data_IF_566229485284
#
_entry.id   IF_566229485284
#
_cell.length_a   1.000
_cell.length_b   1.000
_cell.length_c   1.000
_cell.angle_alpha   90.00
_cell.angle_beta   90.00
_cell.angle_gamma   90.00
#
_symmetry.space_group_name_H-M   'P 1'
#
loop_
_entity.id
_entity.type
_entity.pdbx_description
1 polymer ?
#
# COMPACT_ATOMS: atom_id res chain seq x y z
N UNK A 1 43.36 -22.95 -77.91
CA UNK A 1 41.87 -22.13 -77.80
C UNK A 1 41.67 -21.96 -76.42
N UNK A 2 42.55 -21.13 -75.17
CA UNK A 2 41.91 -21.20 -73.79
C UNK A 2 41.17 -20.18 -73.90
N UNK A 3 39.98 -20.55 -73.13
CA UNK A 3 39.22 -19.80 -72.55
C UNK A 3 39.33 -19.17 -71.27
N UNK A 4 39.45 -17.54 -71.15
CA UNK A 4 40.38 -17.14 -69.89
C UNK A 4 38.83 -16.59 -69.37
N UNK A 5 38.74 -17.44 -68.40
CA UNK A 5 36.97 -16.92 -67.26
C UNK A 5 37.73 -15.60 -66.17
N UNK A 6 37.15 -14.71 -66.52
CA UNK A 6 37.49 -13.35 -65.28
C UNK A 6 36.61 -13.51 -64.10
N UNK A 7 36.65 -13.84 -62.61
CA UNK A 7 35.45 -13.77 -61.58
C UNK A 7 35.44 -12.69 -61.61
N UNK A 8 34.70 -11.40 -61.48
CA UNK A 8 34.29 -10.62 -60.66
C UNK A 8 33.85 -10.06 -59.61
N UNK A 9 35.06 -10.07 -58.00
CA UNK A 9 34.87 -10.17 -56.83
C UNK A 9 33.73 -8.82 -56.46
N UNK A 10 32.44 -8.84 -56.57
CA UNK A 10 31.86 -7.83 -56.11
C UNK A 10 31.62 -7.21 -54.58
N UNK A 11 32.38 -6.95 -54.12
CA UNK A 11 33.13 -6.07 -52.93
C UNK A 11 31.27 -4.94 -52.53
N UNK A 12 30.61 -5.97 -52.02
CA UNK A 12 28.97 -5.31 -51.29
C UNK A 12 29.62 -4.86 -50.05
N UNK A 13 29.85 -3.43 -50.39
CA UNK A 13 29.62 -2.92 -48.48
C UNK A 13 28.59 -2.71 -47.86
N UNK A 14 28.05 -3.50 -47.26
CA UNK A 14 27.71 -3.60 -45.92
C UNK A 14 26.91 -1.78 -45.05
N UNK A 15 26.43 -0.89 -45.57
CA UNK A 15 26.22 0.30 -44.24
C UNK A 15 26.16 -0.25 -42.65
N UNK A 16 26.87 -0.50 -41.71
CA UNK A 16 26.86 -0.66 -40.20
C UNK A 16 26.11 0.64 -40.61
N UNK A 17 24.87 0.79 -39.97
CA UNK A 17 24.03 1.64 -39.31
C UNK A 17 24.72 1.24 -37.68
N UNK A 18 25.25 2.01 -37.52
CA UNK A 18 25.47 2.34 -36.16
C UNK A 18 24.06 2.71 -35.39
N UNK A 19 23.76 1.92 -34.73
CA UNK A 19 22.60 2.13 -33.66
C UNK A 19 23.44 2.99 -32.76
N UNK A 20 22.77 4.48 -32.38
CA UNK A 20 23.05 5.27 -31.23
C UNK A 20 22.85 4.17 -30.33
N UNK A 21 23.74 4.42 -29.33
CA UNK A 21 23.29 4.09 -27.79
C UNK A 21 22.88 4.69 -27.57
N UNK A 22 21.57 4.79 -27.15
CA UNK A 22 21.08 5.97 -26.21
C UNK A 22 21.63 5.80 -24.38
N UNK A 23 22.48 6.10 -24.44
CA UNK A 23 23.10 6.26 -22.90
C UNK A 23 22.44 7.31 -22.40
N UNK A 24 21.34 6.97 -21.75
CA UNK A 24 20.87 8.19 -20.24
C UNK A 24 21.55 8.32 -19.79
N UNK A 25 21.31 9.81 -19.54
CA UNK A 25 21.54 10.42 -18.77
C UNK A 25 21.53 10.15 -17.20
N UNK A 26 22.73 10.06 -16.53
CA UNK A 26 22.66 10.13 -15.02
C UNK A 26 21.45 10.91 -14.17
N UNK A 27 20.64 10.40 -13.56
CA UNK A 27 19.39 10.60 -12.47
C UNK A 27 20.14 11.48 -11.35
N UNK A 28 20.11 12.27 -11.47
CA UNK A 28 20.41 13.93 -10.56
C UNK A 28 19.15 13.90 -9.10
N UNK A 29 19.84 14.15 -8.17
CA UNK A 29 19.17 14.19 -6.67
C UNK A 29 18.61 15.47 -7.09
N UNK A 30 17.51 15.73 -6.85
CA UNK A 30 16.53 16.56 -6.39
C UNK A 30 16.21 17.35 -5.18
N UNK A 31 15.71 16.51 -4.24
CA UNK A 31 15.44 17.24 -2.28
C UNK A 31 15.45 15.39 -1.98
N UNK A 32 15.31 16.08 -0.96
CA UNK A 32 15.42 14.73 0.37
C UNK A 32 14.69 15.61 1.49
N UNK A 33 13.15 14.65 2.04
CA UNK A 33 12.30 15.40 3.09
C UNK A 33 11.70 13.75 3.50
N UNK A 34 11.37 14.21 5.05
CA UNK A 34 10.62 13.00 5.82
C UNK A 34 9.31 12.67 5.23
N UNK A 35 9.28 11.67 6.22
CA UNK A 35 7.87 11.02 5.71
C UNK A 35 7.16 10.15 7.24
N UNK A 36 6.03 10.31 7.85
CA UNK A 36 5.47 9.69 8.67
C UNK A 36 5.15 8.12 8.63
N UNK A 37 5.71 7.33 9.26
CA UNK A 37 5.17 5.90 9.28
C UNK A 37 4.11 5.94 9.95
N UNK A 38 3.05 5.19 9.40
CA UNK A 38 1.53 4.73 9.80
C UNK A 38 1.44 3.14 10.25
N UNK A 39 0.61 3.02 10.77
CA UNK A 39 0.14 1.40 11.12
C UNK A 39 0.47 0.42 9.50
N UNK A 40 0.75 -0.62 9.74
CA UNK A 40 0.97 -1.32 8.55
C UNK A 40 1.89 -0.67 7.56
N UNK A 41 2.84 0.29 7.81
CA UNK A 41 4.09 0.72 7.33
C UNK A 41 3.80 1.78 6.23
N UNK A 42 2.31 2.06 6.09
CA UNK A 42 2.23 3.59 5.25
C UNK A 42 2.75 4.48 5.18
N UNK A 43 2.85 4.99 4.33
CA UNK A 43 4.03 6.27 4.27
C UNK A 43 2.71 7.28 4.28
N UNK A 44 2.78 8.74 4.63
CA UNK A 44 2.25 9.84 5.02
C UNK A 44 3.24 10.60 4.55
N UNK A 45 3.40 11.61 3.69
CA UNK A 45 4.33 12.55 3.11
C UNK A 45 3.13 14.19 3.27
N UNK A 46 4.20 15.31 3.64
CA UNK A 46 3.21 16.46 4.18
C UNK A 46 3.81 17.50 2.71
N UNK A 47 3.16 17.79 2.25
CA UNK A 47 2.90 18.74 1.06
C UNK A 47 1.93 19.82 1.28
N UNK A 48 2.63 20.96 0.70
CA UNK A 48 1.64 22.67 0.51
C UNK A 48 0.89 21.75 -1.35
N UNK A 49 -0.40 22.53 -1.40
CA UNK A 49 -1.29 22.21 -2.22
C UNK A 49 -1.23 24.01 -2.92
N UNK A 50 -1.15 24.06 -4.08
CA UNK A 50 -1.28 25.08 -4.61
C UNK A 50 -0.60 26.75 -3.45
N UNK A 51 -1.44 27.67 -3.39
CA UNK A 51 -0.91 28.72 -2.75
C UNK A 51 -1.71 28.81 -1.69
N UNK A 52 -2.23 27.51 -1.22
CA UNK A 52 -2.94 27.20 0.43
C UNK A 52 -2.25 27.48 1.30
N UNK A 53 -1.77 28.41 2.20
CA UNK A 53 -0.54 28.18 3.07
C UNK A 53 -0.71 26.72 3.86
N UNK A 54 -1.48 26.27 4.40
CA UNK A 54 -1.47 25.14 5.26
C UNK A 54 -0.99 24.16 4.33
N UNK A 55 -0.73 22.93 5.33
CA UNK A 55 -0.14 21.94 4.71
C UNK A 55 -0.76 20.80 4.81
N UNK A 56 -0.92 20.01 3.81
CA UNK A 56 -1.71 18.77 3.51
C UNK A 56 -0.95 17.32 3.39
N UNK A 57 -1.49 16.72 4.08
CA UNK A 57 -1.15 15.30 4.30
C UNK A 57 -1.61 13.91 3.28
N UNK A 58 -0.71 13.40 2.22
CA UNK A 58 -0.73 12.59 1.52
C UNK A 58 -0.07 11.04 1.48
N UNK A 59 -1.08 10.23 0.94
CA UNK A 59 -0.47 8.70 1.36
C UNK A 59 0.29 8.45 0.18
N UNK A 60 1.61 8.22 0.10
CA UNK A 60 2.35 7.84 -0.78
C UNK A 60 1.68 5.67 -1.52
N UNK A 61 1.44 5.90 -2.64
CA UNK A 61 0.86 4.76 -2.59
C UNK A 61 1.02 4.18 -4.02
N UNK A 62 0.92 2.85 -4.13
CA UNK A 62 1.67 2.58 -5.90
C UNK A 62 0.89 1.63 -5.93
N UNK A 63 0.03 1.15 -5.12
CA UNK A 63 -1.65 0.57 -5.77
C UNK A 63 -2.50 1.76 -6.32
N UNK A 64 -1.84 2.85 -6.46
CA UNK A 64 -3.07 3.99 -7.13
C UNK A 64 -2.21 4.45 -7.98
N UNK A 65 -3.53 4.30 -9.28
CA UNK A 65 -3.38 4.42 -10.45
C UNK A 65 -3.32 5.74 -10.77
N UNK A 66 -3.78 7.11 -9.82
CA UNK A 66 -3.53 8.40 -10.24
C UNK A 66 -3.22 8.97 -8.96
N UNK A 67 -3.33 10.64 -8.54
CA UNK A 67 -3.21 11.61 -7.72
C UNK A 67 -4.41 11.98 -7.29
N UNK A 68 -4.91 12.29 -5.97
CA UNK A 68 -6.00 12.36 -5.48
C UNK A 68 -6.13 12.89 -4.48
N UNK A 69 -7.48 14.14 -4.09
CA UNK A 69 -7.60 15.00 -3.52
C UNK A 69 -8.62 14.43 -1.99
N UNK A 70 -8.89 14.68 -0.82
CA UNK A 70 -10.08 14.32 0.23
C UNK A 70 -11.35 15.33 -0.05
N UNK A 71 -12.64 14.75 -0.59
CA UNK A 71 -13.28 15.26 -0.55
C UNK A 71 -13.86 16.59 0.14
N UNK A 72 -14.12 16.46 1.76
CA UNK A 72 -13.73 17.61 2.75
C UNK A 72 -12.70 18.47 3.08
N UNK A 73 -11.65 17.93 2.47
CA UNK A 73 -10.47 19.14 2.32
C UNK A 73 -10.96 20.13 0.93
N UNK A 74 -11.57 19.58 0.22
CA UNK A 74 -11.97 20.40 -1.58
C UNK A 74 -12.54 21.50 -1.03
N UNK A 75 -13.84 20.81 -0.47
CA UNK A 75 -15.13 21.34 0.52
C UNK A 75 -14.45 23.19 1.43
N UNK A 76 -13.78 22.22 2.17
CA UNK A 76 -13.09 23.30 3.37
C UNK A 76 -12.23 24.19 2.42
N UNK A 77 -11.48 24.34 1.77
CA UNK A 77 -10.57 25.11 0.75
C UNK A 77 -11.36 25.81 -0.58
N UNK A 78 -12.00 25.41 -0.59
CA UNK A 78 -13.24 25.66 -1.95
C UNK A 78 -12.27 25.50 -3.41
N UNK A 79 -11.96 24.31 -3.43
CA UNK A 79 -10.67 24.14 -4.46
C UNK A 79 -12.09 23.88 -5.86
N UNK A 80 -11.55 24.39 -6.69
CA UNK A 80 -12.25 24.03 -7.98
C UNK A 80 -12.03 23.06 -8.51
N UNK A 81 -13.46 21.82 -9.09
CA UNK A 81 -13.49 20.95 -9.54
C UNK A 81 -14.68 20.63 -10.83
N UNK A 82 -14.44 20.00 -11.34
CA UNK A 82 -15.81 19.66 -12.26
C UNK A 82 -15.85 17.76 -12.30
N UNK A 83 -17.09 17.22 -13.19
CA UNK A 83 -17.49 15.83 -12.88
C UNK A 83 -16.20 15.46 -13.92
N UNK A 84 -15.58 14.52 -13.85
CA UNK A 84 -14.59 13.82 -14.73
C UNK A 84 -14.96 12.47 -15.37
N UNK A 85 -16.47 12.56 -15.32
CA UNK A 85 -16.72 11.29 -16.33
C UNK A 85 -16.48 9.65 -15.81
N UNK A 86 -15.77 9.65 -14.95
CA UNK A 86 -14.57 8.39 -14.65
C UNK A 86 -15.25 7.69 -13.09
N UNK A 87 -14.78 6.11 -13.12
CA UNK A 87 -15.00 5.56 -11.74
C UNK A 87 -13.67 5.54 -11.20
N UNK A 88 -13.97 5.08 -9.62
CA UNK A 88 -12.44 4.99 -9.29
C UNK A 88 -13.01 3.37 -8.89
N UNK A 89 -12.21 2.22 -8.31
CA UNK A 89 -12.28 0.93 -8.46
C UNK A 89 -11.98 0.87 -7.08
N UNK A 90 -12.23 0.70 -5.50
CA UNK A 90 -11.56 0.05 -4.57
C UNK A 90 -11.95 -0.90 -3.70
N UNK A 91 -11.42 -1.25 -2.71
CA UNK A 91 -11.77 -2.87 -2.27
C UNK A 91 -13.26 -2.93 -2.22
N UNK A 92 -13.60 -2.58 -1.58
CA UNK A 92 -14.97 -1.91 -1.18
C UNK A 92 -16.24 -1.50 -1.59
N UNK A 93 -15.51 -0.65 -3.17
CA UNK A 93 -16.73 0.03 -3.97
C UNK A 93 -16.37 0.42 -5.36
N UNK A 94 -16.73 0.88 -5.77
CA UNK A 94 -16.74 1.58 -7.28
C UNK A 94 -17.33 3.13 -6.88
N UNK A 95 -16.88 4.06 -7.06
CA UNK A 95 -17.06 6.02 -7.15
C UNK A 95 -16.93 6.37 -8.09
N UNK A 96 -17.96 7.50 -8.59
CA UNK A 96 -18.20 8.19 -9.65
C UNK A 96 -17.05 9.04 -8.90
N UNK A 97 -15.74 9.71 -9.66
CA UNK A 97 -15.22 11.53 -9.42
C UNK A 97 -15.26 12.03 -9.79
N UNK A 98 -15.16 12.89 -9.43
CA UNK A 98 -14.95 14.53 -9.96
C UNK A 98 -13.14 14.86 -10.06
N UNK A 99 -12.97 15.67 -10.44
CA UNK A 99 -11.62 15.80 -10.59
C UNK A 99 -11.29 17.58 -10.79
N UNK A 100 -9.93 18.32 -10.26
CA UNK A 100 -9.14 19.19 -10.05
C UNK A 100 -8.29 19.65 -11.28
N UNK A 101 -7.82 19.98 -12.06
CA UNK A 101 -7.32 20.54 -13.10
C UNK A 101 -6.05 21.25 -12.90
N UNK A 102 -4.90 21.25 -13.23
CA UNK A 102 -3.19 22.28 -13.26
C UNK A 102 -3.41 22.40 -11.78
N UNK A 103 -3.39 21.38 -10.89
CA UNK A 103 -2.77 22.09 -9.60
C UNK A 103 -1.07 21.90 -9.19
N UNK A 104 -0.66 21.88 -8.19
CA UNK A 104 0.59 21.75 -7.78
C UNK A 104 1.24 21.00 -6.30
N UNK A 105 2.19 20.59 -6.17
CA UNK A 105 2.11 19.96 -5.20
C UNK A 105 3.88 20.34 -4.67
N UNK A 106 4.23 21.36 -3.61
CA UNK A 106 5.19 22.22 -3.08
C UNK A 106 5.98 20.86 -2.10
N UNK A 107 6.58 20.15 -2.02
CA UNK A 107 7.41 19.34 -0.90
C UNK A 107 8.66 20.48 -0.90
N UNK A 108 9.83 20.19 0.02
CA UNK A 108 10.65 20.94 0.61
C UNK A 108 12.11 20.83 -1.06
N UNK A 109 12.37 21.82 -1.18
CA UNK A 109 13.19 21.63 -2.57
C UNK A 109 12.62 21.27 -3.65
N UNK A 110 11.30 20.68 -3.94
CA UNK A 110 10.62 20.63 -5.05
C UNK A 110 9.06 20.76 -5.03
N UNK A 111 8.69 21.58 -6.42
CA UNK A 111 7.67 22.21 -6.80
C UNK A 111 7.38 20.93 -8.26
N UNK A 112 6.08 20.48 -8.02
CA UNK A 112 5.18 19.62 -9.26
C UNK A 112 4.36 20.75 -9.62
N UNK A 113 4.14 20.80 -10.86
CA UNK A 113 3.53 21.46 -12.04
C UNK A 113 2.39 20.53 -12.70
N UNK A 114 1.60 21.19 -12.72
CA UNK A 114 0.32 20.38 -14.14
C UNK A 114 -0.52 18.82 -13.39
N UNK A 115 -0.60 18.92 -12.06
CA UNK A 115 -1.34 17.50 -11.58
C UNK A 115 -2.71 17.93 -11.48
N UNK A 116 -3.47 16.27 -12.35
CA UNK A 116 -4.79 16.63 -11.80
C UNK A 116 -5.24 15.58 -11.46
N UNK A 117 -5.57 16.12 -10.05
CA UNK A 117 -6.50 15.10 -8.80
C UNK A 117 -7.84 15.10 -8.99
N UNK A 118 -8.49 13.58 -8.82
CA UNK A 118 -9.55 13.09 -8.85
C UNK A 118 -9.61 13.45 -7.30
N UNK A 119 -10.98 13.31 -7.01
CA UNK A 119 -11.84 14.11 -5.78
C UNK A 119 -12.55 12.51 -5.47
N UNK A 120 -11.93 12.30 -4.29
CA UNK A 120 -12.45 10.91 -3.49
C UNK A 120 -12.55 11.38 -1.92
N UNK A 121 -13.52 10.46 -1.31
CA UNK A 121 -13.85 10.57 0.41
C UNK A 121 -12.52 9.86 1.65
N UNK A 122 -11.94 10.42 1.60
CA UNK A 122 -10.62 9.73 2.35
C UNK A 122 -11.23 9.72 4.08
N UNK A 123 -12.18 10.39 4.77
CA UNK A 123 -13.01 10.16 5.93
C UNK A 123 -12.46 8.83 6.23
N UNK A 124 -12.60 7.82 5.97
CA UNK A 124 -12.36 6.72 6.69
C UNK A 124 -11.19 5.87 7.07
N UNK A 125 -10.02 6.85 5.93
CA UNK A 125 -8.57 6.83 6.54
C UNK A 125 -7.95 7.45 7.36
N UNK A 126 -8.42 8.68 7.24
CA UNK A 126 -8.62 9.56 8.33
C UNK A 126 -9.02 9.20 9.99
N UNK A 127 -10.26 8.83 9.85
CA UNK A 127 -10.37 8.02 10.83
C UNK A 127 -9.65 6.87 11.47
N UNK A 128 -9.23 5.88 10.79
CA UNK A 128 -7.93 4.56 10.81
C UNK A 128 -6.82 5.08 11.40
N UNK A 129 -6.27 5.95 10.62
CA UNK A 129 -4.93 6.55 10.93
C UNK A 129 -5.33 7.61 12.05
N UNK A 130 -6.16 8.54 12.76
CA UNK A 130 -6.24 8.94 13.70
C UNK A 130 -5.58 10.38 13.57
N UNK A 131 -5.06 10.61 11.82
CA UNK A 131 -4.98 11.91 11.47
C UNK A 131 -5.66 12.36 9.86
N UNK A 132 -5.72 13.38 9.54
CA UNK A 132 -5.98 13.88 8.20
C UNK A 132 -5.01 13.27 7.28
N UNK A 133 -6.19 12.40 6.24
CA UNK A 133 -5.63 12.18 5.28
C UNK A 133 -6.20 12.98 3.93
N UNK A 134 -5.16 13.90 3.54
CA UNK A 134 -5.80 15.12 2.70
C UNK A 134 -5.87 14.63 1.22
N UNK A 135 -5.22 13.29 0.98
CA UNK A 135 -5.22 12.61 -0.42
C UNK A 135 -3.80 11.72 -0.51
N UNK A 136 -3.83 11.26 -1.75
CA UNK A 136 -2.87 9.82 -2.18
C UNK A 136 -2.16 10.54 -3.67
N UNK A 137 -0.85 9.88 -2.99
CA UNK A 137 -0.43 10.21 -4.23
C UNK A 137 0.37 9.20 -5.15
N UNK A 138 0.01 8.92 -6.38
CA UNK A 138 -0.11 7.63 -7.12
C UNK A 138 1.12 7.73 -8.51
N UNK A 139 0.32 7.58 -9.27
CA UNK A 139 0.91 6.95 -10.65
C UNK A 139 1.51 8.44 -11.37
N UNK A 140 0.64 9.27 -10.93
CA UNK A 140 0.76 10.70 -12.30
C UNK A 140 1.82 11.70 -11.60
N UNK A 141 2.44 11.52 -9.86
CA UNK A 141 3.69 11.65 -9.65
C UNK A 141 5.10 10.64 -9.85
N UNK A 142 4.66 9.43 -9.64
CA UNK A 142 5.71 8.24 -9.41
C UNK A 142 6.30 8.24 -11.02
N UNK A 143 5.56 8.27 -11.96
CA UNK A 143 5.82 8.68 -13.11
C UNK A 143 6.65 9.47 -13.72
N UNK A 144 7.10 10.03 -12.81
CA UNK A 144 7.66 11.40 -13.30
C UNK A 144 9.01 11.23 -12.60
N UNK A 145 9.46 10.63 -11.28
CA UNK A 145 9.98 11.10 -10.63
C UNK A 145 10.81 9.82 -10.23
N UNK A 146 12.11 8.94 -9.88
CA UNK A 146 12.84 8.41 -8.88
C UNK A 146 12.59 8.51 -7.90
N UNK A 147 11.83 7.48 -7.14
CA UNK A 147 11.15 8.19 -5.26
C UNK A 147 12.29 6.51 -4.89
N UNK A 148 13.02 7.28 -4.22
CA UNK A 148 13.79 6.38 -2.78
C UNK A 148 13.28 6.15 -1.75
N UNK A 149 12.82 6.00 -1.01
CA UNK A 149 12.59 5.39 0.14
C UNK A 149 13.31 4.86 0.99
N UNK A 150 13.29 5.42 2.52
CA UNK A 150 14.65 5.21 3.56
C UNK A 150 13.41 4.17 4.47
N UNK A 151 13.20 3.63 4.79
CA UNK A 151 12.06 3.11 5.90
C UNK A 151 13.22 2.94 7.31
N UNK A 152 14.81 2.99 7.19
CA UNK A 152 14.92 3.30 8.32
C UNK A 152 15.49 4.48 8.99
N UNK A 153 15.42 5.42 8.22
CA UNK A 153 15.76 7.32 8.42
C UNK A 153 14.57 7.87 8.25
N UNK A 154 13.64 7.02 8.22
CA UNK A 154 12.32 7.59 7.44
C UNK A 154 12.61 8.78 6.55
N UNK A 155 12.90 8.72 5.45
CA UNK A 155 13.08 9.49 4.18
C UNK A 155 12.74 8.94 2.97
N UNK A 156 12.43 10.35 2.20
CA UNK A 156 12.28 9.98 0.62
C UNK A 156 13.15 11.08 -0.09
N UNK A 157 13.74 10.28 -0.55
CA UNK A 157 14.43 10.70 -1.69
C UNK A 157 14.49 10.77 -2.95
N UNK A 158 14.15 12.24 -4.09
CA UNK A 158 13.75 12.30 -5.22
C UNK A 158 14.51 12.78 -6.21
N UNK A 159 14.44 11.87 -7.54
CA UNK A 159 15.65 12.09 -8.28
C UNK A 159 14.89 12.57 -9.57
N UNK A 160 15.56 13.23 -10.36
CA UNK A 160 14.79 13.23 -11.83
C UNK A 160 15.13 11.86 -12.76
N UNK A 161 14.36 11.81 -13.92
CA UNK A 161 14.68 10.30 -14.40
C UNK A 161 15.77 9.97 -14.99
N UNK A 162 16.60 8.70 -14.77
CA UNK A 162 18.01 9.00 -15.69
C UNK A 162 18.26 7.50 -14.92
N UNK A 163 19.28 6.96 -15.09
CA UNK A 163 20.55 5.92 -14.93
C UNK A 163 20.63 5.95 -13.49
N UNK A 164 20.56 5.33 -12.64
CA UNK A 164 20.55 4.94 -11.06
C UNK A 164 21.23 4.05 -10.57
N UNK A 165 22.31 3.69 -9.49
CA UNK A 165 22.59 2.57 -9.40
C UNK A 165 22.32 2.10 -8.03
N UNK A 166 21.78 0.74 -7.95
CA UNK A 166 21.48 -0.18 -7.55
C UNK A 166 22.56 -0.49 -6.58
N UNK A 167 21.78 -1.34 -5.46
CA UNK A 167 22.61 -1.58 -4.57
C UNK A 167 22.78 -3.22 -4.38
N UNK A 168 24.23 -3.70 -4.75
CA UNK A 168 24.46 -5.12 -5.36
C UNK A 168 24.03 -6.40 -4.61
N UNK A 169 23.44 -6.23 -3.35
CA UNK A 169 22.61 -6.87 -2.89
C UNK A 169 21.31 -6.80 -2.61
N UNK A 170 20.81 -6.03 -3.22
CA UNK A 170 19.12 -5.84 -3.23
C UNK A 170 18.73 -6.67 -4.65
N UNK A 171 16.98 -6.79 -4.43
CA UNK A 171 16.68 -7.21 -5.55
C UNK A 171 16.09 -6.26 -6.64
N UNK A 172 16.54 -6.20 -7.85
CA UNK A 172 15.77 -5.29 -9.00
C UNK A 172 14.75 -5.89 -9.23
N UNK A 173 13.54 -5.58 -9.25
CA UNK A 173 12.21 -5.68 -10.65
C UNK A 173 11.82 -5.31 -11.20
N UNK A 174 11.06 -6.33 -12.68
CA UNK A 174 10.91 -5.45 -13.82
C UNK A 174 9.57 -5.74 -13.85
N UNK A 175 8.65 -4.37 -12.81
CA UNK A 175 7.25 -4.91 -12.99
C UNK A 175 6.40 -4.50 -14.25
N UNK A 176 4.94 -5.77 -14.47
CA UNK A 176 4.60 -4.78 -15.12
C UNK A 176 3.51 -3.69 -15.35
N UNK A 177 4.36 -2.61 -15.22
CA UNK A 177 3.47 -1.09 -15.55
C UNK A 177 2.42 -1.15 -16.52
N UNK A 178 0.95 -1.60 -16.11
CA UNK A 178 -0.28 -1.27 -16.48
C UNK A 178 -1.52 0.03 -15.43
N UNK A 179 -0.57 0.83 -15.00
CA UNK A 179 -1.53 1.77 -14.03
C UNK A 179 -0.53 1.76 -12.70
N UNK A 180 -0.67 0.38 -12.68
CA UNK A 180 -0.14 -0.26 -11.16
C UNK A 180 0.95 -1.63 -11.91
N UNK A 181 1.98 -1.87 -10.83
CA UNK A 181 2.88 -2.32 -10.56
C UNK A 181 2.30 -3.50 -10.37
N UNK A 182 2.76 -4.97 -11.29
CA UNK A 182 2.90 -5.83 -11.22
C UNK A 182 4.08 -6.92 -11.14
N UNK A 183 3.82 -7.55 -9.66
CA UNK A 183 5.25 -8.91 -9.50
C UNK A 183 5.16 -9.70 -9.45
N UNK A 184 5.98 -10.48 -10.37
CA UNK A 184 5.44 -12.46 -9.66
C UNK A 184 6.30 -12.75 -8.48
N UNK A 185 5.46 -13.34 -7.84
CA UNK A 185 6.00 -13.97 -6.15
C UNK A 185 5.40 -15.33 -6.18
N UNK A 186 6.45 -16.17 -5.61
CA UNK A 186 6.16 -17.54 -5.17
C UNK A 186 5.48 -17.84 -4.01
N UNK A 187 4.07 -18.16 -4.12
CA UNK A 187 3.37 -18.90 -2.50
C UNK A 187 3.87 -20.13 -2.19
N UNK A 188 3.43 -20.58 -1.03
CA UNK A 188 3.01 -22.16 -0.60
C UNK A 188 2.21 -21.82 0.74
N UNK A 189 1.24 -22.73 0.81
CA UNK A 189 0.56 -22.97 1.56
C UNK A 189 0.18 -24.52 1.51
N UNK A 190 -0.64 -25.06 1.36
CA UNK A 190 -1.07 -26.83 0.60
C UNK A 190 0.18 -26.90 -0.57
N UNK A 191 0.02 -25.80 -1.75
CA UNK A 191 0.67 -26.33 -2.87
C UNK A 191 1.69 -24.70 -3.00
N UNK A 192 2.38 -25.01 -3.82
CA UNK A 192 3.33 -23.77 -4.53
C UNK A 192 2.40 -23.19 -5.75
N UNK A 193 2.26 -22.10 -6.06
CA UNK A 193 1.60 -21.58 -7.05
C UNK A 193 2.44 -20.36 -7.21
N UNK A 194 2.58 -20.16 -8.33
CA UNK A 194 3.74 -19.01 -8.80
C UNK A 194 2.54 -18.22 -10.16
N UNK A 195 2.43 -16.77 -9.25
CA UNK A 195 1.49 -15.69 -10.00
C UNK A 195 1.78 -14.27 -9.75
N UNK A 196 1.15 -13.38 -10.39
CA UNK A 196 1.51 -12.21 -9.86
C UNK A 196 0.27 -11.20 -9.10
N UNK A 197 1.03 -10.02 -8.25
CA UNK A 197 0.49 -9.54 -7.58
C UNK A 197 0.83 -7.91 -7.85
N UNK A 198 -0.43 -7.35 -7.36
CA UNK A 198 0.05 -5.89 -7.23
C UNK A 198 1.24 -5.82 -6.11
N UNK A 199 1.90 -4.73 -6.55
CA UNK A 199 2.84 -3.97 -5.60
C UNK A 199 2.41 -2.96 -4.86
N UNK A 200 1.77 -2.70 -3.63
CA UNK A 200 0.97 -1.98 -3.22
C UNK A 200 1.53 -1.33 -2.05
N UNK A 201 2.00 -0.26 -1.71
CA UNK A 201 3.01 0.44 -0.30
C UNK A 201 1.47 1.11 0.01
N UNK A 202 0.23 1.62 -0.60
CA UNK A 202 -0.70 2.36 0.10
C UNK A 202 -1.61 0.85 1.03
N UNK A 203 -1.21 -0.18 0.64
CA UNK A 203 -2.17 -1.21 1.13
C UNK A 203 -1.34 -1.83 2.22
N UNK A 204 -1.82 -1.13 4.02
CA UNK A 204 -1.38 -1.44 5.20
C UNK A 204 -1.59 -2.37 5.95
N UNK A 205 -1.36 -3.60 4.96
CA UNK A 205 -1.90 -5.22 5.38
C UNK A 205 0.16 -6.04 4.68
N UNK A 206 -0.21 -7.43 5.07
CA UNK A 206 1.21 -7.89 4.64
C UNK A 206 0.53 -8.78 3.27
N UNK A 207 -0.16 -9.33 2.76
CA UNK A 207 -1.13 -10.03 2.11
C UNK A 207 -2.56 -10.16 1.84
N UNK A 208 -2.64 -10.26 0.32
CA UNK A 208 -4.00 -10.26 0.04
C UNK A 208 -4.33 -11.46 -0.91
N UNK A 209 -5.31 -12.03 -1.02
CA UNK A 209 -5.55 -13.06 -2.51
C UNK A 209 -7.17 -12.91 -2.64
N UNK A 210 -8.02 -12.49 -3.90
CA UNK A 210 -9.17 -13.23 -4.14
C UNK A 210 -9.42 -14.54 -3.54
N UNK A 211 -10.64 -14.62 -3.11
CA UNK A 211 -11.42 -16.08 -2.63
C UNK A 211 -11.29 -17.14 -4.24
N UNK A 212 -11.75 -16.32 -5.36
CA UNK A 212 -11.66 -16.85 -6.44
C UNK A 212 -10.16 -17.49 -6.83
N UNK A 213 -8.71 -16.87 -6.82
CA UNK A 213 -7.99 -17.36 -6.55
C UNK A 213 -7.37 -18.24 -5.97
N UNK A 214 -7.66 -18.40 -4.71
CA UNK A 214 -7.45 -19.28 -3.30
C UNK A 214 -8.41 -20.50 -3.83
N UNK A 215 -9.54 -20.58 -4.58
CA UNK A 215 -10.17 -21.67 -4.53
C UNK A 215 -9.49 -22.19 -6.18
N UNK A 216 -9.22 -21.76 -7.41
CA UNK A 216 -8.37 -22.12 -8.65
C UNK A 216 -7.28 -22.59 -8.14
N UNK A 217 -6.50 -21.85 -7.48
CA UNK A 217 -5.15 -22.36 -6.93
C UNK A 217 -4.91 -23.83 -6.18
N UNK A 218 -5.96 -23.84 -5.35
CA UNK A 218 -6.34 -25.09 -4.33
C UNK A 218 -4.94 -24.50 -3.22
N UNK A 219 -4.83 -23.23 -3.16
CA UNK A 219 -4.06 -22.82 -2.31
C UNK A 219 -3.88 -23.66 -0.84
N UNK A 220 -4.92 -23.21 -0.05
CA UNK A 220 -4.72 -23.24 1.65
C UNK A 220 -5.22 -24.54 1.94
N UNK A 221 -4.15 -25.01 3.38
CA UNK A 221 -4.42 -26.06 3.40
C UNK A 221 -5.80 -26.74 4.14
N UNK A 222 -6.62 -27.64 4.26
CA UNK A 222 -7.73 -27.76 4.81
C UNK A 222 -8.15 -27.84 5.73
N UNK A 223 -7.11 -27.38 7.37
CA UNK A 223 -6.73 -27.23 8.38
C UNK A 223 -6.49 -25.70 8.82
N UNK A 224 -6.76 -24.70 7.71
CA UNK A 224 -6.67 -23.52 8.09
C UNK A 224 -8.46 -23.58 8.21
N UNK A 225 -8.04 -22.11 9.18
CA UNK A 225 -9.39 -21.73 10.05
C UNK A 225 -9.21 -20.24 9.51
N UNK A 226 -9.74 -19.60 8.70
CA UNK A 226 -9.78 -18.24 8.34
C UNK A 226 -11.16 -17.69 9.29
N UNK A 227 -10.28 -16.24 10.18
CA UNK A 227 -11.05 -15.88 10.97
C UNK A 227 -11.78 -14.44 9.78
N UNK A 228 -13.01 -14.03 10.38
CA UNK A 228 -13.75 -13.28 10.44
C UNK A 228 -12.97 -11.45 10.28
N UNK A 229 -12.91 -10.86 9.68
CA UNK A 229 -12.60 -9.30 9.76
C UNK A 229 -12.95 -8.12 8.88
N UNK A 230 -13.00 -6.96 9.36
CA UNK A 230 -13.18 -6.21 8.58
C UNK A 230 -12.06 -5.07 8.25
N UNK A 231 -11.97 -4.36 7.28
CA UNK A 231 -10.86 -4.20 6.42
C UNK A 231 -11.71 -2.61 5.56
N UNK A 232 -10.92 -1.21 5.73
CA UNK A 232 -10.84 -0.13 5.02
C UNK A 232 -10.55 -0.03 4.29
N UNK A 233 -11.15 0.70 3.17
CA UNK A 233 -10.48 1.02 1.77
C UNK A 233 -10.86 1.77 1.09
N UNK A 234 -10.36 2.55 -0.04
CA UNK A 234 -11.38 3.16 -1.52
C UNK A 234 -13.06 2.53 -1.18
N UNK A 235 -13.69 3.06 -1.54
CA UNK A 235 -15.27 2.69 -1.57
C UNK A 235 -16.06 2.22 -0.11
N UNK A 236 -14.95 2.12 0.99
CA UNK A 236 -15.67 1.98 2.26
C UNK A 236 -15.47 1.16 2.86
N UNK A 237 -15.82 0.32 3.94
CA UNK A 237 -15.62 -1.29 4.61
C UNK A 237 -16.08 -2.46 3.36
N UNK A 238 -15.18 -3.36 4.02
CA UNK A 238 -15.45 -4.81 3.11
C UNK A 238 -15.08 -5.84 4.40
N UNK A 239 -15.67 -6.78 4.47
CA UNK A 239 -15.24 -8.09 5.03
C UNK A 239 -14.66 -8.80 4.14
N UNK A 240 -13.88 -9.77 5.22
CA UNK A 240 -12.50 -10.80 4.34
C UNK A 240 -12.50 -11.14 5.45
N UNK A 241 -11.42 -12.66 5.37
CA UNK A 241 -11.33 -13.62 5.88
C UNK A 241 -9.73 -13.24 6.30
N UNK A 242 -9.45 -13.91 7.42
CA UNK A 242 -7.60 -13.57 7.57
C UNK A 242 -7.28 -14.61 7.89
N UNK A 243 -6.37 -15.20 7.44
CA UNK A 243 -5.44 -16.57 8.03
C UNK A 243 -3.94 -16.19 7.73
N UNK A 244 -3.05 -17.11 7.89
CA UNK A 244 -2.14 -17.26 7.96
C UNK A 244 -1.72 -18.76 6.83
N UNK A 245 -0.16 -18.21 5.53
CA UNK A 245 0.09 -18.72 4.72
C UNK A 245 1.52 -19.01 5.46
N UNK A 246 2.01 -20.13 4.68
CA UNK A 246 3.49 -21.03 5.08
C UNK A 246 4.31 -20.12 4.62
N UNK A 247 4.39 -19.90 3.20
CA UNK A 247 5.95 -18.30 2.93
C UNK A 247 4.68 -18.19 1.70
N UNK A 248 5.84 -16.87 1.72
CA UNK A 248 5.81 -16.21 0.30
C UNK A 248 7.38 -15.74 -0.13
N UNK A 249 7.39 -15.83 -1.20
CA UNK A 249 8.55 -15.49 -2.26
C UNK A 249 8.63 -14.63 -2.91
N UNK A 250 9.67 -13.16 -2.87
CA UNK A 250 9.77 -12.53 -3.29
C UNK A 250 11.44 -12.37 -3.81
N UNK A 251 11.44 -13.11 -5.65
CA UNK A 251 13.28 -13.43 -5.28
C UNK A 251 13.99 -14.20 -4.66
N UNK A 252 14.65 -13.51 -3.93
CA UNK A 252 15.56 -14.55 -2.98
C UNK A 252 15.32 -14.17 -2.19
N UNK A 253 13.83 -13.46 -1.66
CA UNK A 253 13.82 -13.28 -0.72
C UNK A 253 12.62 -14.22 -0.02
N UNK A 254 12.73 -14.41 1.31
CA UNK A 254 11.17 -15.70 1.66
C UNK A 254 10.72 -15.15 3.24
N UNK A 255 9.64 -14.68 3.16
CA UNK A 255 8.92 -14.79 4.39
C UNK A 255 7.98 -15.92 5.16
N UNK A 256 7.78 -16.19 6.18
CA UNK A 256 7.55 -17.40 6.78
C UNK A 256 6.26 -17.01 7.48
N UNK A 257 4.95 -17.70 7.19
CA UNK A 257 3.87 -17.51 8.44
C UNK A 257 3.19 -16.22 8.48
N UNK A 258 3.03 -15.82 6.72
CA UNK A 258 2.06 -14.68 6.59
C UNK A 258 0.75 -14.11 6.58
N UNK A 259 0.64 -13.25 7.64
CA UNK A 259 -0.85 -13.03 7.73
C UNK A 259 -0.95 -12.62 6.05
N UNK A 260 -2.58 -13.22 5.67
CA UNK A 260 -2.80 -13.21 4.54
C UNK A 260 -4.35 -12.98 5.02
N UNK A 261 -4.94 -12.19 4.19
CA UNK A 261 -6.51 -11.77 3.95
C UNK A 261 -7.23 -12.20 2.49
N UNK A 262 -7.78 -12.49 2.75
CA UNK A 262 -9.18 -13.21 1.56
C UNK A 262 -10.03 -12.27 1.22
N UNK A 263 -10.31 -11.64 -0.33
CA UNK A 263 -10.89 -10.96 -0.12
C UNK A 263 -12.14 -11.52 -1.23
N UNK A 264 -13.22 -11.60 -1.14
CA UNK A 264 -14.17 -11.57 -2.07
C UNK A 264 -14.93 -10.75 -2.92
N UNK A 265 -13.64 -10.71 -4.18
CA UNK A 265 -13.41 -9.64 -4.87
C UNK A 265 -14.53 -9.51 -5.99
N UNK A 266 -15.98 -8.65 -5.31
CA UNK A 266 -17.25 -8.34 -5.67
C UNK A 266 -17.13 -7.03 -6.83
N UNK A 267 -15.91 -6.68 -6.85
CA UNK A 267 -16.07 -5.53 -7.86
C UNK A 267 -14.76 -5.87 -8.83
N UNK A 268 -14.21 -7.00 -9.41
CA UNK A 268 -13.18 -7.71 -9.89
C UNK A 268 -11.72 -6.77 -10.32
N UNK A 269 -11.30 -6.54 -8.84
CA UNK A 269 -10.04 -5.79 -9.16
C UNK A 269 -9.21 -6.57 -9.62
N UNK A 270 -9.25 -7.91 -8.91
CA UNK A 270 -7.41 -9.04 -9.29
C UNK A 270 -8.53 -10.28 -10.77
N UNK A 271 -9.47 -9.76 -11.11
CA UNK A 271 -9.78 -10.22 -12.24
C UNK A 271 -9.23 -10.74 -13.80
N UNK A 272 -7.68 -10.03 -13.66
CA UNK A 272 -6.91 -10.02 -14.91
C UNK A 272 -6.24 -11.43 -14.89
N UNK A 273 -6.11 -12.25 -15.71
CA UNK A 273 -5.61 -13.72 -15.79
C UNK A 273 -4.30 -13.78 -15.01
N UNK A 274 -4.05 -14.69 -13.69
CA UNK A 274 -2.82 -15.04 -12.99
C UNK A 274 -2.85 -14.30 -12.35
N UNK A 275 -3.48 -12.94 -12.08
CA UNK A 275 -3.16 -11.96 -11.06
C UNK A 275 -4.44 -12.35 -9.86
N UNK A 276 -3.20 -12.76 -8.79
CA UNK A 276 -4.04 -13.37 -7.52
C UNK A 276 -4.19 -12.76 -5.88
N UNK A 277 -3.73 -11.41 -6.10
CA UNK A 277 -4.19 -10.48 -5.42
C UNK A 277 -2.91 -9.06 -5.20
N UNK A 278 -2.66 -8.95 -3.86
CA UNK A 278 -1.50 -7.70 -3.71
C UNK A 278 -0.39 -8.29 -2.59
N UNK A 279 0.66 -7.65 -3.00
CA UNK A 279 1.90 -7.62 -1.71
C UNK A 279 1.20 -5.85 -1.06
N UNK A 280 1.01 -5.79 0.27
CA UNK A 280 1.16 -5.06 1.17
C UNK A 280 2.38 -4.35 1.33
N UNK A 281 2.04 -3.35 2.44
CA UNK A 281 2.95 -2.46 2.91
C UNK A 281 3.61 -3.01 4.37
N UNK A 282 3.13 -4.06 4.88
CA UNK A 282 4.01 -4.34 5.88
C UNK A 282 4.42 -5.55 5.32
N UNK A 283 4.85 -6.10 4.62
CA UNK A 283 5.93 -6.40 3.55
C UNK A 283 6.97 -6.02 3.23
N UNK A 284 6.47 -4.82 2.32
CA UNK A 284 7.59 -3.70 1.74
C UNK A 284 7.93 -3.15 2.67
N UNK A 285 7.43 -2.29 3.31
CA UNK A 285 8.66 -1.45 4.62
C UNK A 285 9.73 -2.51 5.32
N UNK A 286 10.09 -3.67 4.57
CA UNK A 286 11.10 -4.38 5.49
C UNK A 286 12.31 -4.45 4.61
N UNK A 287 11.89 -3.28 3.34
CA UNK A 287 12.76 -2.91 2.02
C UNK A 287 13.45 -1.63 2.38
N UNK A 288 14.42 -1.03 2.14
CA UNK A 288 14.56 0.05 1.48
C UNK A 288 14.55 -0.14 -0.09
N UNK A 289 13.05 1.43 -0.25
CA UNK A 289 12.78 0.87 -1.92
C UNK A 289 13.66 1.90 -2.65
N UNK A 290 13.76 1.51 -4.25
CA UNK A 290 13.93 2.21 -5.15
C UNK A 290 13.02 2.25 -6.10
N UNK A 291 12.14 3.03 -6.61
CA UNK A 291 10.76 3.01 -7.35
C UNK A 291 11.32 3.38 -8.35
N UNK A 292 11.43 3.13 -9.93
CA UNK A 292 11.73 4.13 -11.04
C UNK A 292 10.80 3.48 -11.86
N UNK A 293 9.76 4.19 -12.01
CA UNK A 293 8.67 3.67 -13.06
C UNK A 293 9.20 4.11 -14.51
N UNK A 294 9.82 5.18 -14.61
CA UNK A 294 10.48 5.95 -15.82
C UNK A 294 11.45 4.65 -16.65
N UNK A 295 11.55 3.59 -15.83
CA UNK A 295 12.38 2.57 -16.38
C UNK A 295 11.65 1.03 -15.76
N UNK A 296 9.99 1.27 -15.49
CA UNK A 296 9.85 -0.08 -15.17
C UNK A 296 10.77 -1.03 -14.37
N UNK A 297 11.42 -0.15 -13.39
CA UNK A 297 12.22 -0.64 -12.39
C UNK A 297 12.05 -0.39 -10.64
N UNK A 298 12.18 -1.24 -10.12
CA UNK A 298 11.65 -1.33 -8.25
C UNK A 298 13.04 -2.31 -7.89
N UNK A 299 13.34 -1.91 -7.06
CA UNK A 299 14.90 -2.30 -6.47
C UNK A 299 14.48 -2.54 -4.84
N UNK A 300 14.67 -3.80 -4.65
CA UNK A 300 14.47 -3.93 -3.09
C UNK A 300 15.84 -4.01 -2.22
N UNK A 301 16.14 -3.10 -1.12
CA UNK A 301 17.12 -3.69 -0.42
C UNK A 301 16.77 -3.73 0.84
N UNK A 302 17.16 -5.12 1.73
CA UNK A 302 16.53 -5.32 3.01
C UNK A 302 17.24 -4.65 4.21
N UNK A 303 16.14 -4.05 4.69
CA UNK A 303 16.78 -2.90 5.74
C UNK A 303 16.58 -3.86 7.23
N UNK A 304 16.80 -2.61 8.29
CA UNK A 304 16.28 -3.37 9.34
C UNK A 304 15.37 -3.30 10.04
N UNK A 305 14.41 -3.39 9.55
CA UNK A 305 13.19 -4.32 9.58
C UNK A 305 12.72 -5.67 9.00
N UNK A 306 13.52 -6.24 8.16
CA UNK A 306 13.58 -7.27 7.22
C UNK A 306 13.30 -8.40 8.45
N UNK A 307 13.59 -8.46 9.25
CA UNK A 307 13.64 -9.81 10.47
C UNK A 307 12.32 -9.82 11.69
N UNK A 308 11.46 -8.29 11.52
CA UNK A 308 10.31 -7.75 12.22
C UNK A 308 9.31 -9.24 12.53
N UNK A 309 9.28 -9.50 13.07
CA UNK A 309 7.57 -10.25 13.69
C UNK A 309 6.59 -9.25 13.06
N UNK A 310 5.81 -10.53 12.45
CA UNK A 310 4.37 -10.59 11.88
C UNK A 310 3.13 -10.35 12.84
N UNK A 311 2.12 -9.20 12.71
CA UNK A 311 1.40 -9.46 14.04
C UNK A 311 0.49 -10.45 13.60
N UNK A 312 0.28 -10.90 14.73
CA UNK A 312 -0.66 -12.26 14.82
C UNK A 312 -1.98 -12.02 15.57
N UNK A 313 -2.23 -11.01 15.85
CA UNK A 313 -3.39 -10.62 16.86
C UNK A 313 -5.01 -10.53 16.67
N UNK A 314 -5.50 -10.91 16.88
CA UNK A 314 -6.98 -10.73 15.93
C UNK A 314 -7.82 -10.22 17.31
N UNK A 315 -8.30 -9.10 17.31
CA UNK A 315 -9.48 -9.05 18.40
C UNK A 315 -10.87 -9.16 17.64
N UNK A 316 -11.03 -9.06 16.23
CA UNK A 316 -12.41 -9.02 15.88
C UNK A 316 -13.31 -7.51 16.43
N UNK A 317 -12.35 -6.43 16.51
CA UNK A 317 -12.65 -5.58 16.25
C UNK A 317 -12.03 -4.18 15.95
N UNK A 318 -12.33 -3.28 15.42
CA UNK A 318 -11.55 -1.94 14.88
C UNK A 318 -11.55 -0.61 15.34
N UNK A 319 -10.55 0.04 15.66
CA UNK A 319 -10.39 1.28 16.49
C UNK A 319 -10.45 2.35 15.47
N UNK A 320 -11.39 3.24 15.42
CA UNK A 320 -10.96 4.83 14.46
C UNK A 320 -11.36 6.03 15.28
N UNK A 321 -10.65 6.70 14.79
CA UNK A 321 -10.90 8.26 15.61
C UNK A 321 -11.49 9.29 14.96
N UNK A 322 -12.96 9.58 15.43
CA UNK A 322 -14.10 10.46 15.29
C UNK A 322 -13.67 11.95 16.33
N UNK A 323 -12.99 12.34 15.44
CA UNK A 323 -12.43 14.39 15.67
C UNK A 323 -11.99 14.12 17.17
N UNK A 324 -11.40 13.08 17.40
CA UNK A 324 -10.53 13.05 19.11
C UNK A 324 -11.11 12.11 19.95
N UNK A 325 -12.40 11.33 19.41
CA UNK A 325 -13.05 10.24 19.92
C UNK A 325 -12.40 9.13 19.76
N UNK A 326 -11.53 8.31 20.28
CA UNK A 326 -11.38 6.89 19.94
C UNK A 326 -12.71 5.66 20.28
N UNK A 327 -13.33 4.99 19.04
CA UNK A 327 -14.17 4.08 19.31
C UNK A 327 -14.12 2.93 18.78
N UNK A 328 -14.36 1.86 19.75
CA UNK A 328 -14.49 0.75 19.15
C UNK A 328 -15.75 0.18 18.10
N UNK A 329 -15.31 -0.08 17.30
CA UNK A 329 -16.62 -0.52 16.15
C UNK A 329 -16.11 -1.89 15.14
N UNK A 330 -16.95 -2.14 14.00
CA UNK A 330 -16.81 -3.31 13.34
C UNK A 330 -16.72 -4.59 14.40
N UNK A 331 -17.13 -5.01 15.24
CA UNK A 331 -17.08 -6.03 16.15
C UNK A 331 -17.72 -7.18 15.62
N UNK A 332 -16.74 -8.48 15.32
CA UNK A 332 -17.46 -9.70 14.87
C UNK A 332 -17.88 -10.56 15.69
N UNK A 333 -19.11 -10.77 15.62
CA UNK A 333 -19.57 -12.02 16.19
C UNK A 333 -18.60 -13.37 16.58
N UNK A 334 -18.81 -13.84 17.98
CA UNK A 334 -18.12 -14.71 18.62
C UNK A 334 -16.58 -14.50 18.11
N UNK A 335 -16.36 -13.22 17.89
CA UNK A 335 -14.46 -12.71 18.27
C UNK A 335 -14.53 -12.72 20.04
N UNK A 336 -13.35 -12.32 19.91
CA UNK A 336 -13.13 -11.87 21.17
C UNK A 336 -13.19 -10.83 22.07
N UNK A 337 -13.52 -9.35 21.40
CA UNK A 337 -14.28 -8.40 21.50
C UNK A 337 -15.55 -9.02 21.78
N UNK A 338 -16.24 -9.26 20.78
CA UNK A 338 -17.85 -9.74 20.99
C UNK A 338 -17.90 -10.43 22.46
N UNK A 339 -17.20 -11.53 22.71
CA UNK A 339 -17.36 -11.87 23.80
C UNK A 339 -16.86 -11.87 24.71
N UNK A 340 -15.71 -10.59 25.10
CA UNK A 340 -15.52 -9.55 26.16
C UNK A 340 -17.18 -8.38 26.44
N UNK A 341 -17.98 -8.38 25.55
CA UNK A 341 -18.76 -7.21 25.88
C UNK A 341 -18.73 -6.42 25.37
N UNK A 342 -17.52 -6.30 24.58
CA UNK A 342 -17.85 -4.61 23.77
C UNK A 342 -18.21 -4.23 22.66
N UNK A 343 -19.07 -3.73 22.16
CA UNK A 343 -19.96 -3.23 21.71
C UNK A 343 -19.88 -1.77 20.46
N UNK A 344 -20.18 -2.12 19.48
CA UNK A 344 -20.05 -0.97 18.79
C UNK A 344 -20.15 0.54 19.17
N UNK A 345 -19.59 1.46 19.21
CA UNK A 345 -20.14 2.58 19.52
C UNK A 345 -19.01 3.07 21.15
N UNK A 346 -18.74 2.32 21.71
CA UNK A 346 -17.83 2.13 23.29
C UNK A 346 -16.43 3.20 22.99
N UNK A 347 -16.72 4.11 23.59
CA UNK A 347 -16.24 5.20 23.59
C UNK A 347 -14.89 4.47 24.16
N UNK A 348 -13.29 4.06 23.84
CA UNK A 348 -12.26 4.08 24.63
C UNK A 348 -11.94 5.28 24.94
N UNK A 349 -11.59 5.20 26.37
CA UNK A 349 -10.85 6.13 27.61
C UNK A 349 -9.12 5.34 27.66
N UNK A 350 -9.18 4.69 27.62
CA UNK A 350 -7.77 3.91 27.99
C UNK A 350 -7.53 2.58 27.48
N UNK A 351 -6.35 1.97 26.97
CA UNK A 351 -6.06 0.33 27.04
C UNK A 351 -4.79 0.12 28.05
N UNK A 352 -4.98 -0.92 29.09
CA UNK A 352 -3.99 -0.57 30.24
C UNK A 352 -3.52 0.32 31.45
N UNK A 353 -2.94 0.52 31.30
CA UNK A 353 -2.47 2.14 31.96
C UNK A 353 -2.61 3.35 31.23
N UNK A 354 -2.39 3.23 30.11
CA UNK A 354 -2.56 3.95 28.56
C UNK A 354 -3.78 4.76 28.18
N UNK A 355 -3.23 5.94 28.87
CA UNK A 355 -4.67 7.44 28.67
C UNK A 355 -4.29 8.39 27.98
N UNK A 356 -3.49 8.45 26.63
CA UNK A 356 -2.95 9.38 25.90
C UNK A 356 -3.83 9.32 24.61
N UNK A 357 -5.21 8.83 24.93
CA UNK A 357 -5.90 9.42 23.42
C UNK A 357 -5.31 8.96 22.12
N UNK A 358 -4.26 8.45 21.70
CA UNK A 358 -3.45 8.02 20.77
C UNK A 358 -4.00 6.58 20.32
N UNK A 359 -4.46 6.42 19.12
CA UNK A 359 -4.88 5.38 18.72
C UNK A 359 -3.86 4.41 17.85
N UNK A 360 -3.00 5.19 17.69
CA UNK A 360 -1.85 4.12 17.12
C UNK A 360 -1.02 3.23 18.25
N UNK A 361 -1.07 3.75 19.46
CA UNK A 361 -0.68 3.18 20.73
C UNK A 361 -1.36 2.30 21.64
N UNK A 362 -2.87 2.87 21.54
CA UNK A 362 -3.94 1.55 21.46
C UNK A 362 -3.99 0.15 20.41
N UNK A 363 -3.96 0.68 19.25
CA UNK A 363 -3.77 -0.47 18.49
C UNK A 363 -2.32 -1.21 18.68
N UNK A 364 -1.45 -0.57 18.80
CA UNK A 364 -0.18 -1.25 19.22
C UNK A 364 0.09 -2.13 20.57
N UNK A 365 -1.10 -1.89 21.36
CA UNK A 365 -1.28 -2.50 23.02
C UNK A 365 -2.12 -4.05 22.13
N UNK A 366 -2.98 -3.79 21.52
CA UNK A 366 -3.59 -4.54 21.00
C UNK A 366 -2.78 -5.60 19.78
N UNK A 367 -1.94 -5.48 19.57
CA UNK A 367 -0.91 -6.50 18.98
C UNK A 367 -0.74 -7.45 19.63
N UNK A 368 -0.75 -7.61 20.72
CA UNK A 368 0.09 -8.69 21.83
C UNK A 368 -0.17 -9.73 22.02
N UNK A 369 -0.57 -10.28 20.98
CA UNK A 369 -1.73 -11.88 20.70
C UNK A 369 -1.07 -12.93 21.91
N UNK A 370 -1.93 -13.12 22.63
CA UNK A 370 -2.20 -14.27 23.79
C UNK A 370 -1.80 -13.36 25.02
N UNK A 371 -1.90 -12.10 25.12
CA UNK A 371 -2.37 -11.25 26.02
C UNK A 371 -3.42 -10.83 27.03
N UNK A 372 -3.60 -10.10 27.80
CA UNK A 372 -5.06 -9.84 28.65
C UNK A 372 -4.56 -8.81 28.48
N UNK A 373 -5.71 -7.89 28.02
CA UNK A 373 -5.27 -6.37 27.96
C UNK A 373 -6.75 -6.01 28.51
N UNK A 374 -6.96 -4.56 29.46
CA UNK A 374 -7.81 -3.80 30.24
C UNK A 374 -8.42 -2.87 29.53
N UNK A 375 -9.82 -2.63 29.31
CA UNK A 375 -9.90 -1.49 28.36
C UNK A 375 -10.77 -0.95 29.02
N UNK A 376 -10.56 0.05 29.59
CA UNK A 376 -11.52 1.54 30.11
C UNK A 376 -12.54 2.00 29.13
N UNK A 377 -13.66 1.54 29.18
CA UNK A 377 -14.35 2.10 27.91
C UNK A 377 -15.29 2.70 28.94
N UNK A 378 -16.03 3.99 27.80
CA UNK A 378 -17.37 4.63 27.93
C UNK A 378 -18.37 4.38 27.24
N UNK A 379 -19.31 3.82 27.79
CA UNK A 379 -21.23 3.59 26.92
C UNK A 379 -22.03 4.03 28.01
N UNK A 380 -22.83 4.62 27.20
CA UNK A 380 -24.02 5.78 27.90
C UNK A 380 -23.57 6.47 28.49
N UNK A 381 -22.38 6.76 28.97
CA UNK A 381 -22.32 7.91 29.64
C UNK A 381 -21.45 7.19 30.96
N UNK A 382 -21.65 5.90 31.12
CA UNK A 382 -21.03 4.84 32.11
C UNK A 382 -19.57 4.80 31.87
N UNK A 383 -18.33 4.97 32.46
CA UNK A 383 -17.06 4.06 32.57
C UNK A 383 -17.15 2.69 32.73
N UNK A 384 -16.79 1.72 31.72
CA UNK A 384 -16.96 0.02 32.40
C UNK A 384 -15.30 0.04 32.47
N UNK A 385 -14.96 -1.12 32.96
CA UNK A 385 -13.60 -1.88 33.15
C UNK A 385 -13.77 -3.52 32.10
N UNK A 386 -13.45 -3.39 30.99
CA UNK A 386 -13.53 -4.65 30.25
C UNK A 386 -12.21 -5.48 30.17
N UNK A 387 -12.14 -6.76 30.52
CA UNK A 387 -10.97 -7.63 30.52
C UNK A 387 -11.32 -8.27 29.19
N UNK A 388 -10.21 -7.85 27.97
CA UNK A 388 -10.22 -9.30 26.94
C UNK A 388 -8.86 -9.81 26.57
N UNK A 389 -8.72 -11.08 25.96
CA UNK A 389 -7.75 -11.84 25.59
C UNK A 389 -7.68 -11.63 24.46
N UNK A 390 -6.52 -10.75 23.67
CA UNK A 390 -6.24 -11.15 22.52
C UNK A 390 -5.85 -12.50 21.74
N UNK A 391 -6.79 -12.88 20.80
CA UNK A 391 -6.61 -14.22 20.16
C UNK A 391 -5.57 -14.01 19.30
N UNK A 392 -4.83 -15.25 18.68
CA UNK A 392 -3.94 -15.49 17.81
C UNK A 392 -4.55 -16.17 16.62
N UNK A 393 -4.37 -15.34 14.80
CA UNK A 393 -4.92 -16.11 14.01
C UNK A 393 -3.87 -17.42 13.58
N UNK A 394 -4.92 -18.20 12.93
CA UNK A 394 -3.95 -19.83 12.75
C UNK A 394 -3.62 -20.19 11.25
#
# INVERSE_FOLDING_TARGET
>A
MKLLVYFIIGIFTVPVFGQKVHVDKPARFITEFNFRQLTGGVMLLTAKFNNIPDSFNFILDTGSGSISLDSTTVEKYAISHEPSGRYMYGIAGVRKVDYSKNNNLTFPGLKVDSLDFYINDYEILTNVYGIKVDGIIGYSFLSRYIVKVDFDSLKIRIYNPGTIKYARHGLLLHPTLRGLPIVPLIIKDARTVNANYYFDTGAGLCFLISSQFKEDSALLLKRRKPVTTLVQGLGGKSQMHLTIIKKIQIGNYKFRRVPTYILDDEFKLFSRPSLGGLIGNDILRRFNLIINYPKEEIHLLPNNHFHDHFDYSYTGMSLYNFNGIIQADDIVDGSPADKAGIKNGDVIIGINNDFSNDIEKYKDQLQKAGERVALLIRRDNIPIIISMRVSRIR
#
